data_IF_081590272929
#
_entry.id   IF_081590272929
#
_cell.length_a   1.000
_cell.length_b   1.000
_cell.length_c   1.000
_cell.angle_alpha   90.00
_cell.angle_beta   90.00
_cell.angle_gamma   90.00
#
_symmetry.space_group_name_H-M   'P 1'
#
loop_
_entity.id
_entity.type
_entity.pdbx_description
1 polymer ?
#
# COMPACT_ATOMS: atom_id res chain seq x y z
N UNK A 1 11.83 -1.42 3.48
CA UNK A 1 11.33 -2.20 2.13
C UNK A 1 10.48 -1.40 1.63
N UNK A 2 10.77 -1.36 0.16
CA UNK A 2 9.42 -0.71 -0.49
C UNK A 2 8.44 -1.39 -0.62
N UNK A 3 7.57 -0.88 -0.14
CA UNK A 3 6.04 -1.56 -0.65
C UNK A 3 5.20 -0.48 -1.46
N UNK A 4 4.93 -0.79 -2.94
CA UNK A 4 4.10 0.08 -3.80
C UNK A 4 3.22 -1.19 -3.95
N UNK A 5 1.82 -0.65 -3.92
CA UNK A 5 0.50 -1.68 -4.09
C UNK A 5 1.00 -2.85 -4.94
N UNK A 6 1.53 -2.62 -6.06
CA UNK A 6 1.52 -3.75 -6.40
C UNK A 6 2.76 -5.11 -6.21
N UNK A 7 4.01 -4.73 -5.11
CA UNK A 7 4.73 -5.31 -4.01
C UNK A 7 3.81 -5.20 -2.89
N UNK A 8 2.63 -5.03 -2.30
CA UNK A 8 1.89 -5.14 -1.12
C UNK A 8 0.89 -6.18 -1.58
N UNK A 9 0.33 -6.45 -2.39
CA UNK A 9 -0.56 -7.33 -3.12
C UNK A 9 -0.21 -8.25 -3.48
N UNK A 10 1.17 -8.58 -3.89
CA UNK A 10 1.82 -9.77 -4.48
C UNK A 10 1.45 -9.76 -5.84
N UNK A 11 1.20 -8.52 -6.34
CA UNK A 11 1.48 -9.12 -8.01
C UNK A 11 2.25 -8.31 -9.10
N UNK A 12 3.00 -9.11 -10.39
CA UNK A 12 4.14 -8.87 -10.66
C UNK A 12 5.20 -9.20 -10.12
N UNK A 13 5.20 -10.48 -9.04
CA UNK A 13 6.22 -10.90 -8.54
C UNK A 13 6.67 -12.20 -9.11
N UNK A 14 8.03 -11.70 -10.03
CA UNK A 14 8.59 -13.56 -10.99
C UNK A 14 8.63 -14.43 -10.39
N UNK A 15 8.51 -15.73 -11.20
CA UNK A 15 8.40 -16.80 -11.65
C UNK A 15 8.36 -17.52 -10.37
N UNK A 16 7.81 -18.28 -9.50
CA UNK A 16 7.55 -19.20 -8.60
C UNK A 16 7.20 -19.09 -7.00
N UNK A 17 6.30 -17.58 -7.11
CA UNK A 17 5.58 -17.61 -5.80
C UNK A 17 4.01 -17.71 -6.33
N UNK A 18 3.63 -18.35 -5.05
CA UNK A 18 1.93 -18.38 -5.00
C UNK A 18 1.64 -16.98 -5.50
N UNK A 19 0.24 -16.73 -5.93
CA UNK A 19 -0.23 -15.38 -6.22
C UNK A 19 -0.83 -15.09 -4.72
N UNK A 20 -0.81 -13.77 -4.48
CA UNK A 20 -0.88 -12.75 -3.06
C UNK A 20 0.37 -12.76 -2.27
N UNK A 21 1.41 -13.73 -2.92
CA UNK A 21 2.41 -13.64 -1.77
C UNK A 21 3.32 -12.20 -2.40
N UNK A 22 3.48 -10.61 -1.52
CA UNK A 22 3.98 -9.82 -1.60
C UNK A 22 5.48 -10.01 -1.01
N UNK A 23 5.76 -8.30 -0.61
CA UNK A 23 7.17 -8.17 -0.86
C UNK A 23 7.11 -7.99 0.99
N UNK A 24 6.21 -8.54 1.48
CA UNK A 24 6.15 -8.96 3.06
C UNK A 24 6.11 -10.00 3.49
N UNK A 25 6.14 -11.18 2.71
CA UNK A 25 6.06 -12.37 2.72
C UNK A 25 7.43 -12.75 2.06
N UNK A 26 8.13 -12.56 1.06
CA UNK A 26 9.30 -12.06 1.05
C UNK A 26 10.20 -11.99 1.80
N UNK A 27 10.08 -11.08 2.62
CA UNK A 27 10.65 -10.50 3.71
C UNK A 27 10.92 -11.37 4.91
N UNK A 28 9.70 -12.03 5.21
CA UNK A 28 9.77 -13.05 6.27
C UNK A 28 10.62 -13.91 5.97
N UNK A 29 10.72 -14.59 4.84
CA UNK A 29 11.59 -15.60 4.26
C UNK A 29 12.83 -15.48 3.91
N UNK A 30 13.41 -14.21 3.91
CA UNK A 30 14.71 -13.48 3.55
C UNK A 30 15.42 -13.42 4.65
N UNK A 31 14.87 -13.32 5.98
CA UNK A 31 14.87 -12.37 6.93
C UNK A 31 14.93 -13.09 8.04
N UNK A 32 15.77 -14.08 9.16
CA UNK A 32 15.84 -14.94 9.71
C UNK A 32 15.17 -14.98 10.78
N UNK A 33 15.34 -13.27 11.37
CA UNK A 33 14.56 -13.22 12.97
C UNK A 33 13.27 -13.42 12.34
N UNK A 34 11.94 -13.09 11.04
CA UNK A 34 11.08 -12.89 11.06
C UNK A 34 10.67 -14.16 10.12
N UNK A 35 11.51 -15.59 10.03
CA UNK A 35 11.08 -16.80 9.43
C UNK A 35 10.01 -17.41 10.49
N UNK A 36 10.19 -17.54 11.82
CA UNK A 36 9.29 -18.09 12.73
C UNK A 36 8.12 -16.98 13.12
N UNK A 37 6.84 -17.44 13.10
CA UNK A 37 6.07 -16.13 13.52
C UNK A 37 5.76 -15.87 15.17
N UNK A 38 5.87 -17.00 15.85
CA UNK A 38 6.17 -16.38 17.32
C UNK A 38 7.20 -15.18 17.20
N UNK A 39 8.21 -15.18 16.76
CA UNK A 39 9.24 -14.25 16.53
C UNK A 39 8.74 -12.87 16.07
N UNK A 40 8.04 -12.84 14.97
CA UNK A 40 7.50 -11.77 14.44
C UNK A 40 6.65 -10.80 15.31
N UNK A 41 6.34 -10.78 16.47
CA UNK A 41 5.39 -10.33 17.54
C UNK A 41 6.10 -9.55 18.22
N UNK A 42 7.34 -9.93 18.24
CA UNK A 42 8.50 -8.67 19.44
C UNK A 42 9.32 -7.92 17.95
N UNK A 43 9.01 -7.78 16.65
CA UNK A 43 9.40 -7.09 15.92
C UNK A 43 8.77 -5.80 15.76
N UNK A 44 9.92 -4.49 16.24
CA UNK A 44 8.78 -3.55 15.67
C UNK A 44 9.13 -3.35 14.06
N UNK A 45 7.70 -2.80 13.84
CA UNK A 45 7.56 -2.36 12.09
C UNK A 45 7.41 -1.00 12.42
N UNK A 46 7.68 -0.03 11.45
CA UNK A 46 7.66 1.32 11.19
C UNK A 46 7.26 1.63 10.26
N UNK A 47 6.15 2.11 9.26
CA UNK A 47 5.79 2.51 7.98
C UNK A 47 6.08 4.13 7.82
N UNK A 48 6.68 3.97 6.65
CA UNK A 48 7.02 5.17 6.07
C UNK A 48 5.16 6.14 5.43
N UNK A 49 6.25 7.26 5.12
CA UNK A 49 5.13 8.18 4.08
C UNK A 49 4.78 7.39 3.24
N UNK A 50 3.46 7.65 2.68
CA UNK A 50 2.98 6.85 1.13
C UNK A 50 1.82 7.87 0.74
N UNK A 51 1.39 7.14 -0.47
CA UNK A 51 -0.28 8.26 -0.44
C UNK A 51 -1.35 8.02 0.40
N UNK A 52 -1.92 9.29 0.88
CA UNK A 52 -2.63 8.60 1.84
C UNK A 52 -4.09 8.50 1.49
N UNK A 53 -5.17 7.81 2.07
CA UNK A 53 -6.70 7.30 1.55
C UNK A 53 -6.94 8.38 1.06
N UNK A 54 -7.17 9.43 1.56
CA UNK A 54 -7.97 10.40 0.40
C UNK A 54 -7.05 10.93 -1.07
N UNK A 55 -6.28 10.43 -1.57
CA UNK A 55 -5.33 10.65 -2.67
C UNK A 55 -5.25 9.52 -3.40
N UNK A 56 -5.25 8.77 -2.98
CA UNK A 56 -4.80 6.94 -3.82
C UNK A 56 -6.29 6.58 -3.98
N UNK A 57 -6.97 7.15 -5.75
CA UNK A 57 -7.85 6.69 -6.46
C UNK A 57 -7.15 5.54 -7.19
N UNK A 58 -8.02 4.77 -7.54
CA UNK A 58 -7.48 3.10 -7.83
C UNK A 58 -8.64 2.45 -8.49
N UNK A 59 -7.88 1.72 -9.71
CA UNK A 59 -9.40 1.03 -10.17
C UNK A 59 -9.53 -0.44 -9.65
N UNK A 60 -10.74 -1.35 -10.24
CA UNK A 60 -10.97 -2.32 -10.03
C UNK A 60 -10.25 -3.48 -9.15
N UNK A 61 -9.06 -3.36 -10.67
CA UNK A 61 -8.50 -4.57 -10.52
C UNK A 61 -7.17 -4.38 -9.20
N UNK A 62 -7.07 -3.14 -8.60
CA UNK A 62 -6.34 -2.84 -7.66
C UNK A 62 -6.88 -3.70 -6.43
N UNK A 63 -7.83 -3.28 -6.24
CA UNK A 63 -9.13 -3.50 -5.25
C UNK A 63 -9.61 -5.05 -4.86
N UNK A 64 -9.54 -5.78 -6.42
CA UNK A 64 -9.08 -7.17 -6.54
C UNK A 64 -8.37 -7.76 -5.94
N UNK A 65 -6.89 -7.91 -6.42
CA UNK A 65 -6.04 -8.04 -6.22
C UNK A 65 -5.61 -7.97 -4.94
N UNK A 66 -6.16 -7.34 -3.22
CA UNK A 66 -5.82 -7.50 -2.38
C UNK A 66 -7.12 -8.63 -1.81
N UNK A 67 -8.71 -8.30 -2.33
CA UNK A 67 -9.30 -8.78 -2.15
C UNK A 67 -9.65 -10.49 -2.05
N UNK A 68 -9.04 -10.64 -3.64
CA UNK A 68 -9.01 -12.21 -3.47
C UNK A 68 -7.92 -12.92 -2.55
N UNK A 69 -7.08 -12.31 -2.09
CA UNK A 69 -6.30 -12.79 -1.15
C UNK A 69 -6.58 -12.37 0.41
N UNK A 70 -7.38 -11.43 0.47
CA UNK A 70 -8.34 -11.22 2.06
C UNK A 70 -9.44 -10.56 1.87
N UNK A 71 -10.64 -10.87 1.91
CA UNK A 71 -12.11 -10.32 1.72
C UNK A 71 -11.96 -9.18 3.09
N UNK A 72 -11.70 -9.30 3.92
CA UNK A 72 -11.39 -8.36 4.46
C UNK A 72 -11.07 -6.64 4.18
N UNK A 73 -10.00 -7.11 2.69
CA UNK A 73 -9.35 -5.83 2.78
C UNK A 73 -10.08 -4.93 2.01
N UNK A 74 -11.65 -5.45 1.91
CA UNK A 74 -12.56 -4.89 1.30
C UNK A 74 -13.24 -3.35 2.06
N UNK A 75 -12.64 -3.60 3.26
CA UNK A 75 -13.24 -2.14 4.24
C UNK A 75 -11.88 -1.11 4.07
N UNK A 76 -10.95 -1.59 2.99
CA UNK A 76 -9.74 -0.76 2.99
C UNK A 76 -9.88 0.62 1.63
N UNK A 77 -11.52 0.06 0.72
CA UNK A 77 -11.47 0.82 -0.25
C UNK A 77 -12.92 1.54 -0.16
N UNK A 78 -12.81 3.06 -0.62
CA UNK A 78 -13.92 3.53 -0.77
C UNK A 78 -14.71 3.92 -2.24
N UNK A 79 -15.87 3.54 -2.61
CA UNK A 79 -16.03 3.71 -3.36
C UNK A 79 -16.36 5.07 -4.21
N UNK A 80 -15.80 5.52 -5.21
CA UNK A 80 -15.95 6.91 -5.43
C UNK A 80 -17.04 6.66 -6.38
N UNK A 81 -18.26 8.27 -6.31
CA UNK A 81 -19.43 8.20 -6.88
C UNK A 81 -18.89 8.47 -8.60
N UNK A 82 -19.82 7.35 -9.74
CA UNK A 82 -19.51 7.67 -11.06
C UNK A 82 -20.21 8.65 -11.52
N UNK A 83 -19.96 10.05 -11.12
CA UNK A 83 -20.04 10.74 -12.49
C UNK A 83 -20.75 10.67 -13.87
N UNK A 84 -22.10 10.48 -13.88
CA UNK A 84 -22.41 10.24 -15.58
C UNK A 84 -21.77 11.53 -15.72
N UNK A 85 -21.36 11.84 -16.98
CA UNK A 85 -21.13 13.13 -17.61
C UNK A 85 -22.47 13.47 -18.34
N UNK A 86 -23.00 14.06 -18.31
CA UNK A 86 -24.49 14.95 -19.17
C UNK A 86 -24.12 14.62 -20.79
N UNK A 87 -25.14 14.20 -20.75
CA UNK A 87 -25.18 13.84 -22.21
C UNK A 87 -24.33 13.05 -23.25
N UNK A 88 -23.73 12.27 -22.42
CA UNK A 88 -22.98 10.46 -23.47
C UNK A 88 -23.50 9.17 -22.58
N UNK A 89 -23.89 8.46 -23.73
CA UNK A 89 -23.72 7.11 -24.00
C UNK A 89 -22.79 6.62 -23.68
N UNK A 90 -22.28 6.66 -21.71
CA UNK A 90 -21.40 6.47 -21.53
C UNK A 90 -21.65 4.47 -21.35
N UNK A 91 -20.25 3.57 -22.23
CA UNK A 91 -20.13 2.86 -21.87
C UNK A 91 -19.33 3.07 -19.88
N UNK A 92 -20.38 2.23 -19.07
CA UNK A 92 -20.22 2.24 -18.03
C UNK A 92 -18.77 2.41 -17.57
N UNK A 93 -18.43 3.87 -17.10
CA UNK A 93 -16.75 3.56 -16.86
C UNK A 93 -16.85 2.97 -15.65
N UNK A 94 -15.55 2.51 -15.50
CA UNK A 94 -15.08 1.05 -14.81
C UNK A 94 -15.25 2.09 -13.38
N UNK A 95 -15.57 1.20 -12.58
CA UNK A 95 -15.99 2.06 -10.77
C UNK A 95 -14.53 1.98 -10.40
N UNK A 96 -14.19 3.28 -9.69
CA UNK A 96 -12.86 3.86 -8.76
C UNK A 96 -12.91 3.89 -7.55
N UNK A 97 -12.31 4.05 -6.98
CA UNK A 97 -12.42 3.64 -5.46
C UNK A 97 -10.97 4.76 -4.67
N UNK A 98 -11.19 5.01 -3.71
CA UNK A 98 -9.99 5.31 -2.90
C UNK A 98 -9.64 4.29 -2.06
N UNK A 99 -8.07 4.26 -1.84
CA UNK A 99 -7.45 3.16 -1.47
C UNK A 99 -6.65 3.94 -0.13
N UNK A 100 -6.94 3.02 1.07
CA UNK A 100 -6.44 3.08 2.14
C UNK A 100 -4.85 2.10 2.23
N UNK A 101 -3.64 2.56 1.49
CA UNK A 101 -2.70 1.82 1.29
C UNK A 101 -1.79 1.68 2.90
N UNK A 102 -2.17 2.12 4.13
CA UNK A 102 -1.41 2.28 5.40
C UNK A 102 -2.57 1.36 5.99
N UNK A 103 -3.62 1.27 6.07
CA UNK A 103 -4.60 -0.05 6.47
C UNK A 103 -4.32 -0.88 6.02
N UNK A 104 -4.24 -1.18 4.48
CA UNK A 104 -3.87 -2.92 3.64
C UNK A 104 -2.35 -3.45 4.09
N UNK A 105 -1.55 -2.30 4.28
CA UNK A 105 -0.11 -2.71 4.88
C UNK A 105 -0.36 -3.36 6.25
N UNK A 106 -0.97 -2.44 7.18
CA UNK A 106 -1.14 -2.96 8.46
C UNK A 106 -2.17 -4.37 8.15
N UNK A 107 -3.35 -4.80 7.51
CA UNK A 107 -3.84 -5.91 7.55
C UNK A 107 -3.21 -7.01 7.32
N UNK A 108 -2.04 -6.48 6.53
CA UNK A 108 -0.80 -7.83 6.00
C UNK A 108 -0.11 -7.90 7.19
N UNK A 109 0.37 -7.02 7.54
CA UNK A 109 1.57 -7.34 8.70
C UNK A 109 0.79 -7.95 9.77
N UNK A 110 -0.60 -7.76 10.40
CA UNK A 110 -1.20 -8.54 10.92
C UNK A 110 -1.91 -9.86 10.92
N UNK A 111 -1.57 -10.15 9.55
CA UNK A 111 -2.10 -11.52 9.08
C UNK A 111 -0.43 -12.34 9.46
N UNK A 112 0.45 -11.93 9.06
CA UNK A 112 1.78 -12.14 9.16
C UNK A 112 2.09 -12.19 10.52
N UNK A 113 1.30 -11.53 11.59
CA UNK A 113 2.05 -12.12 12.92
C UNK A 113 3.03 -10.42 13.25
N UNK A 114 2.60 -9.64 13.03
CA UNK A 114 3.45 -8.50 13.34
C UNK A 114 2.31 -7.48 14.20
N UNK A 115 2.44 -7.54 15.75
CA UNK A 115 1.98 -7.09 16.93
C UNK A 115 2.16 -5.41 17.13
N UNK A 116 3.65 -5.14 16.43
CA UNK A 116 3.93 -3.69 16.84
C UNK A 116 4.34 -2.84 15.83
N UNK A 117 3.44 -2.27 15.25
CA UNK A 117 3.24 -1.51 14.18
C UNK A 117 2.85 0.27 14.28
N UNK A 118 4.12 0.94 13.94
CA UNK A 118 3.57 2.07 14.19
C UNK A 118 4.06 2.84 12.93
N UNK A 119 3.93 4.76 13.38
CA UNK A 119 4.56 5.44 11.92
C UNK A 119 3.32 5.54 11.27
N UNK A 120 2.62 5.34 10.09
CA UNK A 120 1.99 6.02 9.21
C UNK A 120 0.87 5.45 9.47
N UNK A 121 0.16 6.45 10.06
CA UNK A 121 -1.42 6.20 10.25
C UNK A 121 -3.05 5.97 9.38
N UNK A 122 -1.61 6.54 8.30
CA UNK A 122 -3.39 7.10 7.01
C UNK A 122 -3.72 8.73 6.96
N UNK A 123 -2.91 9.78 7.93
CA UNK A 123 -3.17 11.11 8.54
C UNK A 123 -2.90 11.98 6.96
N UNK A 124 -3.12 13.24 6.46
CA UNK A 124 -2.52 13.43 5.70
C UNK A 124 -1.29 14.14 5.62
N UNK A 125 -1.06 13.82 7.07
CA UNK A 125 0.86 14.26 7.41
C UNK A 125 2.12 13.57 6.88
N UNK A 126 1.07 12.18 6.66
CA UNK A 126 2.21 11.27 6.06
C UNK A 126 2.13 10.84 4.72
N UNK A 127 1.09 12.10 4.22
CA UNK A 127 0.39 11.66 2.52
C UNK A 127 1.22 12.32 1.55
N UNK A 128 2.10 11.33 0.82
CA UNK A 128 3.17 12.27 -0.30
C UNK A 128 2.72 12.79 -1.07
N UNK A 129 1.08 12.70 -1.48
CA UNK A 129 0.72 13.65 -2.83
C UNK A 129 0.07 14.49 -1.76
N UNK A 130 -0.23 15.22 -0.65
CA UNK A 130 -0.96 16.07 0.17
C UNK A 130 -0.02 16.76 0.50
N UNK A 131 1.27 17.07 1.03
CA UNK A 131 2.79 17.10 1.47
C UNK A 131 3.77 17.77 0.88
N UNK A 132 3.57 18.25 -0.33
CA UNK A 132 4.81 18.61 -1.52
C UNK A 132 6.04 19.20 -1.08
N UNK A 133 5.91 19.70 -0.06
CA UNK A 133 6.94 20.33 0.98
C UNK A 133 7.97 19.20 1.31
N UNK A 134 7.79 18.19 2.15
CA UNK A 134 7.87 17.29 2.46
C UNK A 134 8.39 16.14 2.07
N UNK A 135 7.70 15.52 0.85
CA UNK A 135 7.72 14.75 0.24
C UNK A 135 7.96 14.66 -1.23
N UNK A 136 8.31 13.97 -1.86
CA UNK A 136 8.17 13.37 -3.34
C UNK A 136 6.97 12.63 -3.59
N UNK A 137 6.05 12.77 -4.79
CA UNK A 137 5.15 11.88 -4.94
C UNK A 137 5.28 11.13 -6.28
N UNK A 138 4.83 10.11 -6.38
CA UNK A 138 5.06 9.37 -8.21
C UNK A 138 3.52 10.22 -8.63
N UNK A 139 2.67 9.82 -7.53
CA UNK A 139 1.36 10.61 -8.56
C UNK A 139 1.22 11.84 -8.76
N UNK A 140 1.68 12.69 -8.05
CA UNK A 140 1.34 13.74 -7.94
C UNK A 140 2.84 14.43 -9.58
N UNK A 141 3.82 13.90 -9.10
CA UNK A 141 4.81 14.57 -9.54
C UNK A 141 5.12 13.42 -10.91
N UNK A 142 4.76 12.26 -11.24
CA UNK A 142 4.96 11.23 -12.14
C UNK A 142 4.44 11.79 -13.41
N UNK A 143 3.20 12.60 -13.07
CA UNK A 143 2.45 12.46 -14.61
C UNK A 143 2.88 14.48 -14.92
N UNK A 144 3.06 15.08 -14.25
CA UNK A 144 3.71 16.03 -14.26
C UNK A 144 5.26 16.54 -14.97
N UNK A 145 6.03 16.13 -14.04
CA UNK A 145 7.09 15.91 -14.53
C UNK A 145 8.15 14.86 -15.16
N UNK A 146 7.23 13.97 -15.49
CA UNK A 146 8.02 12.74 -16.19
C UNK A 146 8.93 11.74 -15.45
N UNK A 147 8.78 12.08 -14.32
CA UNK A 147 9.37 11.64 -12.97
C UNK A 147 9.31 12.00 -11.86
N UNK A 148 9.97 11.27 -10.43
CA UNK A 148 9.47 11.47 -9.41
C UNK A 148 11.09 11.38 -8.51
N UNK A 149 11.03 12.60 -7.38
CA UNK A 149 12.81 12.19 -6.82
C UNK A 149 12.08 10.66 -5.90
N UNK A 150 13.21 10.37 -5.23
CA UNK A 150 13.77 9.43 -4.04
C UNK A 150 13.28 9.94 -2.84
N UNK A 151 12.81 9.18 -1.76
CA UNK A 151 13.18 8.97 -0.63
C UNK A 151 13.84 8.05 0.29
N UNK A 152 14.51 7.96 1.23
CA UNK A 152 14.73 7.26 2.17
C UNK A 152 14.63 7.17 3.38
N UNK A 153 14.03 5.96 4.12
CA UNK A 153 14.12 5.88 5.94
C UNK A 153 15.33 4.74 6.46
N UNK A 154 15.53 5.15 7.38
CA UNK A 154 16.26 4.41 8.15
C UNK A 154 16.02 4.40 9.56
N UNK A 155 15.91 3.27 10.20
CA UNK A 155 15.79 2.99 11.35
C UNK A 155 16.90 1.61 12.01
N UNK A 156 17.46 2.62 13.28
CA UNK A 156 18.37 1.96 13.99
C UNK A 156 18.52 1.46 15.16
N UNK A 157 18.64 0.67 15.97
CA UNK A 157 18.72 0.41 17.13
C UNK A 157 19.96 1.28 17.97
N UNK A 158 19.63 1.91 18.87
CA UNK A 158 20.80 2.26 20.22
C UNK A 158 21.21 1.39 20.53
N UNK A 159 22.79 1.01 20.77
CA UNK A 159 23.18 0.13 21.70
C UNK A 159 22.86 0.60 22.94
#
# INVERSE_FOLDING_TARGET
VHAGWRGLAGQGVSQGRAQGQGVLEALCAAWPAAQHPSQRAAIQVWLGPCIGPQRFEVGPEVRQAFILHDPAAVACFVPLPGLPALGERVAAAAPKYLADLPALARQRLAALGFERVAGNDGSADWCTASQPSRFFSHRRDGARLGSSGRMAACIACQA
#
